data_IF_014922475583
#
_entry.id   IF_014922475583
#
_cell.length_a   1.000
_cell.length_b   1.000
_cell.length_c   1.000
_cell.angle_alpha   90.00
_cell.angle_beta   90.00
_cell.angle_gamma   90.00
#
_symmetry.space_group_name_H-M   'P 1'
#
loop_
_entity.id
_entity.type
_entity.pdbx_description
1 polymer ?
#
# COMPACT_ATOMS: atom_id res chain seq x y z
N UNK A 1 -2.46 12.65 -3.94
CA UNK A 1 -3.96 12.43 -3.30
C UNK A 1 -4.45 13.25 -4.22
N UNK A 2 -4.98 14.17 -4.75
CA UNK A 2 -5.92 14.76 -5.81
C UNK A 2 -6.65 13.35 -6.04
N UNK A 3 -6.35 13.22 -6.90
CA UNK A 3 -6.34 11.87 -8.02
C UNK A 3 -7.23 10.99 -7.06
N UNK A 4 -6.37 9.96 -5.93
CA UNK A 4 -6.56 8.83 -5.45
C UNK A 4 -7.57 9.42 -4.43
N UNK A 5 -7.68 10.71 -3.75
CA UNK A 5 -8.44 10.90 -2.48
C UNK A 5 -10.75 10.04 -2.77
N UNK A 6 -11.01 10.35 -3.94
CA UNK A 6 -11.96 9.66 -3.86
C UNK A 6 -12.30 7.93 -4.24
N UNK A 7 -11.02 7.73 -4.10
CA UNK A 7 -10.86 6.14 -4.37
C UNK A 7 -10.86 5.42 -3.08
N UNK A 8 -10.60 6.24 -1.78
CA UNK A 8 -9.92 6.35 -0.69
C UNK A 8 -11.52 6.02 0.49
N UNK A 9 -11.69 4.93 1.56
CA UNK A 9 -12.45 4.91 1.88
C UNK A 9 -12.60 6.09 2.60
N UNK A 10 -14.33 6.43 2.79
CA UNK A 10 -14.54 7.64 3.29
C UNK A 10 -14.48 8.45 4.60
N UNK A 11 -13.91 7.34 5.32
CA UNK A 11 -13.25 7.90 6.85
C UNK A 11 -12.36 8.61 6.55
N UNK A 12 -11.36 8.60 5.48
CA UNK A 12 -10.17 8.52 5.45
C UNK A 12 -9.87 10.16 4.78
N UNK A 13 -10.88 10.53 3.89
CA UNK A 13 -10.71 11.61 3.15
C UNK A 13 -10.52 13.11 3.59
N UNK A 14 -10.53 12.90 4.87
CA UNK A 14 -10.44 14.30 5.66
C UNK A 14 -8.84 14.42 6.37
N UNK A 15 -8.43 13.11 6.73
CA UNK A 15 -7.57 12.61 7.41
C UNK A 15 -6.05 13.23 7.21
N UNK A 16 -5.63 13.68 7.40
CA UNK A 16 -3.97 14.00 6.80
C UNK A 16 -3.09 12.93 6.83
N UNK A 17 -2.34 12.91 5.60
CA UNK A 17 -1.46 11.55 5.34
C UNK A 17 0.15 12.31 6.03
N UNK A 18 0.62 11.32 6.43
CA UNK A 18 2.09 11.71 6.96
C UNK A 18 3.09 10.37 6.32
N UNK A 19 4.18 10.84 6.15
CA UNK A 19 5.23 10.07 5.36
C UNK A 19 5.99 9.40 6.15
N UNK A 20 5.73 8.27 6.26
CA UNK A 20 6.50 7.28 7.11
C UNK A 20 7.57 6.70 6.50
N UNK A 21 7.58 6.31 5.35
CA UNK A 21 8.77 5.88 4.95
C UNK A 21 9.10 6.84 3.29
N UNK A 22 10.57 6.89 3.00
CA UNK A 22 11.12 6.86 1.57
C UNK A 22 12.59 6.34 1.47
N UNK A 23 12.52 5.67 0.16
CA UNK A 23 13.77 5.48 -0.36
C UNK A 23 15.13 5.95 -0.22
N UNK A 24 14.82 7.68 -0.75
CA UNK A 24 15.21 8.78 -0.75
C UNK A 24 15.75 9.22 1.00
N UNK A 25 14.99 9.23 2.10
CA UNK A 25 14.91 9.49 2.80
C UNK A 25 16.15 8.18 3.71
N UNK A 26 14.98 6.73 4.03
CA UNK A 26 15.41 6.14 4.86
C UNK A 26 16.00 4.71 4.28
N UNK A 27 16.43 4.90 3.34
CA UNK A 27 17.24 3.70 2.48
C UNK A 27 16.29 2.60 1.90
N UNK A 28 16.57 1.31 1.13
CA UNK A 28 16.00 0.21 0.48
C UNK A 28 15.45 -0.78 1.22
N UNK A 29 15.78 -0.59 2.72
CA UNK A 29 15.93 -2.23 3.47
C UNK A 29 14.50 -2.32 3.68
N UNK A 30 14.09 -3.10 3.61
CA UNK A 30 12.39 -3.89 4.07
C UNK A 30 12.31 -3.92 5.13
N UNK A 31 13.53 -3.80 6.03
CA UNK A 31 13.69 -4.35 7.62
C UNK A 31 13.09 -2.97 8.16
N UNK A 32 13.87 -1.68 7.56
CA UNK A 32 13.21 -0.72 8.10
C UNK A 32 12.27 -0.35 7.67
N UNK A 33 11.90 -0.34 6.42
CA UNK A 33 9.85 -0.27 6.29
C UNK A 33 8.89 -0.81 7.36
N UNK A 34 9.58 -2.03 7.46
CA UNK A 34 8.54 -2.80 8.47
C UNK A 34 8.60 -2.47 10.16
N UNK A 35 9.88 -1.83 10.11
CA UNK A 35 9.62 -1.08 11.05
C UNK A 35 8.62 0.32 11.37
N UNK A 36 8.73 1.04 10.18
CA UNK A 36 8.23 2.34 9.92
C UNK A 36 6.88 2.03 9.50
N UNK A 37 6.04 0.82 9.45
CA UNK A 37 4.97 0.62 8.40
C UNK A 37 3.95 0.87 8.98
N UNK A 38 3.82 1.90 9.84
CA UNK A 38 2.42 2.58 10.77
C UNK A 38 2.02 1.83 12.47
N UNK A 39 1.45 2.01 12.58
CA UNK A 39 0.68 2.01 13.97
C UNK A 39 -0.33 0.84 13.92
N UNK A 40 -0.76 -0.38 14.35
CA UNK A 40 -2.06 -1.10 14.41
C UNK A 40 -3.08 -0.11 14.37
N UNK A 41 -4.13 -0.43 13.33
CA UNK A 41 -5.21 0.11 12.79
C UNK A 41 -4.66 1.69 11.85
N UNK A 42 -3.98 2.01 11.71
CA UNK A 42 -3.71 2.86 10.57
C UNK A 42 -3.30 1.77 9.23
N UNK A 43 -4.53 2.24 8.18
CA UNK A 43 -4.36 2.45 6.75
C UNK A 43 -2.40 2.76 6.14
N UNK A 44 -2.45 1.91 5.19
CA UNK A 44 -0.98 2.35 4.46
C UNK A 44 -1.45 2.52 3.02
N UNK A 45 -0.85 4.14 2.70
CA UNK A 45 -0.85 4.26 1.19
C UNK A 45 0.85 3.70 0.57
N UNK A 46 0.91 2.94 0.06
CA UNK A 46 2.74 2.53 -0.79
C UNK A 46 2.42 3.03 -1.96
N UNK A 47 3.07 4.32 -2.49
CA UNK A 47 3.54 4.91 -3.73
C UNK A 47 5.21 4.53 -4.23
N UNK A 48 4.98 3.92 -5.26
CA UNK A 48 6.35 3.13 -6.16
C UNK A 48 6.33 4.34 -7.15
N UNK A 49 7.89 4.65 -7.69
CA UNK A 49 7.76 5.09 -8.98
C UNK A 49 9.09 4.50 -9.26
N UNK A 50 8.69 4.27 -10.81
CA UNK A 50 10.10 3.17 -11.20
C UNK A 50 11.26 3.69 -11.77
N UNK A 51 11.93 2.95 -12.41
CA UNK A 51 13.49 3.88 -13.25
C UNK A 51 12.48 4.42 -14.61
N UNK A 52 11.57 4.19 -14.74
CA UNK A 52 10.64 4.37 -16.54
C UNK A 52 9.98 5.11 -16.01
N UNK A 53 10.10 6.14 -14.71
CA UNK A 53 8.99 7.34 -14.21
C UNK A 53 7.48 7.10 -14.42
N UNK A 54 7.20 5.43 -14.06
CA UNK A 54 6.04 5.19 -13.89
C UNK A 54 5.45 5.15 -12.47
N UNK A 55 4.55 5.88 -11.89
CA UNK A 55 3.81 5.90 -10.60
C UNK A 55 2.70 4.67 -10.28
N UNK A 56 3.11 3.61 -9.75
CA UNK A 56 2.00 2.62 -9.32
C UNK A 56 1.84 2.46 -7.71
N UNK A 57 1.14 2.10 -7.21
CA UNK A 57 0.77 1.13 -6.14
C UNK A 57 0.02 0.58 -5.55
N UNK A 58 -0.45 0.65 -4.10
CA UNK A 58 -0.95 -0.12 -3.32
C UNK A 58 -1.45 0.74 -1.92
N UNK A 59 -3.07 0.83 -2.08
CA UNK A 59 -3.59 1.54 -0.37
C UNK A 59 -3.81 -0.31 0.16
N UNK A 60 -3.09 0.19 1.55
CA UNK A 60 -3.77 -1.08 2.23
C UNK A 60 -4.55 -0.93 3.41
N UNK A 61 -5.37 -1.87 3.89
CA UNK A 61 -6.46 -1.50 5.30
C UNK A 61 -5.71 -1.39 6.23
N UNK A 62 -4.26 -2.04 6.18
CA UNK A 62 -3.30 -2.32 7.42
C UNK A 62 -1.92 -1.66 7.48
N UNK A 63 -2.02 -1.83 8.31
CA UNK A 63 -0.09 -1.01 8.04
C UNK A 63 0.88 -2.16 7.75
N UNK A 64 1.99 -2.07 6.70
CA UNK A 64 2.60 -2.81 6.23
C UNK A 64 3.50 -3.49 7.11
N UNK A 65 3.57 -4.28 7.04
CA UNK A 65 4.13 -5.74 8.65
C UNK A 65 4.64 -6.70 8.18
N UNK A 66 5.59 -7.41 8.50
CA UNK A 66 5.83 -8.85 8.31
C UNK A 66 4.63 -9.36 9.20
N UNK A 67 4.29 -11.07 8.78
CA UNK A 67 2.86 -11.95 9.09
C UNK A 67 3.47 -12.99 8.46
N UNK A 68 2.96 -13.89 9.32
CA UNK A 68 3.20 -15.64 8.72
C UNK A 68 1.77 -15.69 7.77
N UNK A 69 0.93 -15.32 7.39
CA UNK A 69 0.05 -15.35 6.27
C UNK A 69 -0.81 -13.72 5.87
N UNK A 70 -1.16 -14.21 5.05
CA UNK A 70 -2.07 -12.97 4.17
C UNK A 70 -2.91 -11.94 5.22
N UNK A 71 -3.00 -11.01 5.07
CA UNK A 71 -3.77 -9.94 5.71
C UNK A 71 -4.45 -8.77 5.51
N UNK A 72 -5.04 -8.11 5.94
CA UNK A 72 -6.34 -6.66 5.21
C UNK A 72 -7.35 -7.34 5.27
N UNK A 73 -8.25 -6.04 4.27
CA UNK A 73 -9.63 -6.21 4.06
C UNK A 73 -9.72 -6.09 2.88
N UNK A 74 -11.04 -5.97 2.36
CA UNK A 74 -11.40 -5.96 0.82
C UNK A 74 -11.50 -4.60 0.66
N UNK A 75 -11.13 -3.61 1.75
CA UNK A 75 -10.86 -1.95 1.19
C UNK A 75 -9.57 -1.98 0.41
N UNK A 76 -8.70 -3.31 0.36
CA UNK A 76 -7.73 -2.82 0.23
C UNK A 76 -7.32 -3.09 -1.58
N UNK A 77 -6.71 -1.98 -2.41
CA UNK A 77 -6.86 -2.11 -4.11
C UNK A 77 -4.98 -1.21 -4.35
N UNK A 78 -5.24 -2.32 -5.82
CA UNK A 78 -4.14 -1.56 -6.29
C UNK A 78 -4.40 -0.40 -7.11
N UNK A 79 -3.41 0.59 -7.52
CA UNK A 79 -3.61 1.67 -8.79
C UNK A 79 -2.16 1.95 -9.70
N UNK A 80 -2.34 1.73 -10.37
CA UNK A 80 -1.31 2.69 -11.59
C UNK A 80 -1.73 3.91 -12.14
N UNK A 81 -0.93 4.62 -12.38
CA UNK A 81 -0.94 5.92 -13.05
C UNK A 81 -0.77 6.24 -14.68
N UNK A 82 -0.58 4.62 -15.07
CA UNK A 82 -0.10 4.99 -16.44
C UNK A 82 -1.21 3.88 -17.48
N UNK A 83 -2.01 4.29 -18.55
CA UNK A 83 -1.79 6.26 -18.95
C UNK A 83 -2.39 6.80 -18.64
N UNK A 84 -3.47 6.09 -17.70
CA UNK A 84 -4.11 7.31 -16.60
C UNK A 84 -4.38 6.48 -15.24
N UNK A 85 -5.18 7.41 -14.51
CA UNK A 85 -5.05 6.77 -13.17
C UNK A 85 -5.88 5.05 -13.46
N UNK A 86 -5.60 4.39 -13.15
CA UNK A 86 -6.92 3.00 -12.61
C UNK A 86 -6.88 2.39 -11.70
N UNK A 87 -7.55 2.44 -10.92
CA UNK A 87 -8.15 1.31 -9.67
C UNK A 87 -8.50 0.32 -9.65
N UNK A 88 -7.53 -0.80 -9.34
CA UNK A 88 -7.99 -2.61 -9.36
C UNK A 88 -8.31 -2.71 -7.54
N UNK A 89 -9.84 -2.91 -7.73
CA UNK A 89 -10.47 -2.90 -6.68
C UNK A 89 -10.40 -4.47 -6.11
N UNK A 90 -10.71 -4.85 -4.71
CA UNK A 90 -10.73 -6.33 -4.79
C UNK A 90 -11.65 -7.37 -5.96
N UNK A 91 -11.69 -8.39 -5.93
CA UNK A 91 -12.98 -8.78 -7.02
C UNK A 91 -13.57 -9.95 -5.93
N UNK A 92 -13.58 -10.31 -4.77
CA UNK A 92 -14.63 -10.99 -3.94
C UNK A 92 -13.78 -12.60 -4.02
N UNK A 93 -12.61 -13.26 -5.00
CA UNK A 93 -12.00 -14.08 -5.76
C UNK A 93 -11.74 -15.04 -3.90
N UNK A 94 -10.53 -14.03 -3.43
CA UNK A 94 -9.49 -14.33 -2.59
C UNK A 94 -9.44 -13.79 -1.14
N UNK A 95 -8.83 -13.94 -0.56
CA UNK A 95 -8.76 -12.94 0.86
C UNK A 95 -7.20 -12.53 0.92
N UNK A 96 -6.39 -13.16 -0.03
CA UNK A 96 -4.87 -12.57 0.00
C UNK A 96 -4.26 -11.27 -0.78
N UNK A 97 -4.48 -10.37 0.19
CA UNK A 97 -4.49 -8.91 0.23
C UNK A 97 -3.00 -8.18 0.13
N UNK A 98 -2.39 -8.88 1.38
CA UNK A 98 -1.01 -8.36 1.79
C UNK A 98 -0.28 -9.42 2.78
N UNK A 99 1.50 -9.79 2.02
CA UNK A 99 2.16 -10.30 2.62
C UNK A 99 3.10 -9.88 3.07
N UNK A 100 4.17 -9.33 4.30
CA UNK A 100 5.50 -9.23 4.23
C UNK A 100 6.10 -10.77 4.80
N UNK A 101 7.05 -10.57 4.64
CA UNK A 101 8.40 -11.43 4.78
C UNK A 101 9.73 -10.83 4.88
N UNK A 102 10.95 -12.02 5.38
CA UNK A 102 11.66 -10.81 5.53
C UNK A 102 12.68 -10.10 4.30
N UNK A 103 12.07 -11.20 3.42
CA UNK A 103 12.59 -10.72 1.80
C UNK A 103 11.81 -10.49 0.88
N UNK A 104 10.43 -10.12 1.20
CA UNK A 104 9.51 -9.71 0.03
C UNK A 104 8.39 -9.15 1.10
N UNK A 105 7.63 -8.35 0.51
CA UNK A 105 6.08 -7.07 0.27
C UNK A 105 5.47 -7.46 -0.51
N UNK A 106 4.76 -8.37 -0.88
CA UNK A 106 3.33 -8.41 -1.75
C UNK A 106 2.47 -8.13 -1.19
N UNK A 107 1.69 -7.41 -2.28
CA UNK A 107 0.17 -6.56 -2.29
C UNK A 107 -0.36 -7.77 -3.46
N UNK A 108 -1.80 -8.75 -3.39
CA UNK A 108 -2.25 -9.45 -4.07
C UNK A 108 -1.50 -10.64 -4.56
N UNK A 109 -2.27 -11.48 -3.84
CA UNK A 109 -1.97 -12.92 -4.36
C UNK A 109 -2.61 -14.00 -4.74
N UNK A 110 -2.28 -15.37 -5.13
CA UNK A 110 -3.22 -16.09 -5.29
C UNK A 110 -3.07 -16.47 -6.54
#
# INVERSE_FOLDING_TARGET
LSQLGPHLPSRLIQQPWHLLYSTGRDGFSLRTLYRRGGQQGSPALLLIRDTEAQAFGAFSSSPIRCSSGFYGTGETFLFSFSPELKVFRWTGRNNFFVKGDVNLLMVGGG
#
